data_IF_866719981792
#
_entry.id   IF_866719981792
#
_cell.length_a   1.000
_cell.length_b   1.000
_cell.length_c   1.000
_cell.angle_alpha   90.00
_cell.angle_beta   90.00
_cell.angle_gamma   90.00
#
_symmetry.space_group_name_H-M   'P 1'
#
loop_
_entity.id
_entity.type
_entity.pdbx_description
1 polymer ?
#
# COMPACT_ATOMS: atom_id res chain seq x y z
N UNK A 1 -4.48 -1.28 32.91
CA UNK A 1 -3.34 -1.66 31.98
C UNK A 1 -4.40 -1.43 30.80
N UNK A 2 -3.77 -0.06 29.72
CA UNK A 2 -4.54 0.28 28.51
C UNK A 2 -3.96 -0.77 27.67
N UNK A 3 -4.35 -1.50 26.95
CA UNK A 3 -4.60 -2.26 25.90
C UNK A 3 -3.85 -1.01 24.60
N UNK A 4 -2.75 -1.74 24.06
CA UNK A 4 -2.45 -1.07 23.11
C UNK A 4 -3.78 -1.26 21.67
N UNK A 5 -3.63 0.12 21.25
CA UNK A 5 -4.62 0.39 20.03
C UNK A 5 -4.35 -0.91 18.98
N UNK A 6 -5.09 -1.94 18.70
CA UNK A 6 -5.64 -2.87 18.29
C UNK A 6 -4.42 -2.74 16.83
N UNK A 7 -3.49 -3.34 16.18
CA UNK A 7 -2.79 -3.05 14.67
C UNK A 7 -4.00 -3.16 14.05
N UNK A 8 -3.49 -1.96 12.90
CA UNK A 8 -4.55 -1.45 11.37
C UNK A 8 -5.34 -2.62 11.08
N UNK A 9 -6.39 -2.56 10.59
CA UNK A 9 -6.78 -3.60 9.94
C UNK A 9 -6.63 -2.95 8.36
N UNK A 10 -6.66 -2.10 8.18
CA UNK A 10 -5.98 -1.40 6.78
C UNK A 10 -5.09 -0.47 6.65
N UNK A 11 -3.96 -0.32 6.38
CA UNK A 11 -2.58 0.30 6.41
C UNK A 11 -2.70 1.19 4.76
N UNK A 12 -2.54 1.90 5.14
CA UNK A 12 -2.27 3.20 3.57
C UNK A 12 -1.16 4.11 3.50
N UNK A 13 -0.64 3.28 2.46
CA UNK A 13 0.57 4.12 2.29
C UNK A 13 0.72 4.92 1.20
N UNK A 14 0.63 5.97 1.83
CA UNK A 14 1.04 7.62 0.93
C UNK A 14 1.86 7.67 0.80
N UNK A 15 2.61 7.20 -1.14
CA UNK A 15 3.42 7.34 -1.57
C UNK A 15 3.81 9.03 -2.31
N UNK A 16 3.00 10.00 -2.27
CA UNK A 16 3.46 10.78 -2.87
C UNK A 16 3.95 11.70 -2.29
N UNK A 17 5.05 12.71 -2.63
CA UNK A 17 5.76 13.63 -1.96
C UNK A 17 5.32 15.28 -2.21
N UNK A 18 4.48 15.07 -2.44
CA UNK A 18 3.50 16.19 -2.66
C UNK A 18 2.09 16.25 -2.06
N UNK A 19 2.35 16.80 -0.62
CA UNK A 19 0.71 16.97 0.08
C UNK A 19 -0.01 17.33 -0.46
N UNK A 20 -1.30 16.98 -0.27
CA UNK A 20 -2.58 17.41 -0.52
C UNK A 20 -2.66 17.39 -2.02
N UNK A 21 -1.80 16.34 -2.97
CA UNK A 21 -1.35 16.41 -4.19
C UNK A 21 -2.69 15.63 -4.45
N UNK A 22 -3.10 15.31 -5.98
CA UNK A 22 -4.09 14.22 -6.55
C UNK A 22 -4.29 12.92 -6.20
N UNK A 23 -2.67 12.22 -5.98
CA UNK A 23 -2.98 10.91 -5.37
C UNK A 23 -3.30 10.73 -3.84
N UNK A 24 -2.96 11.79 -2.68
CA UNK A 24 -3.30 12.08 -1.79
C UNK A 24 -4.71 12.32 -1.56
N UNK A 25 -5.75 12.83 -2.43
CA UNK A 25 -6.94 12.99 -2.32
C UNK A 25 -8.00 12.28 -2.97
N UNK A 26 -7.04 11.43 -3.70
CA UNK A 26 -8.16 10.54 -3.88
C UNK A 26 -7.51 8.60 -3.04
N UNK A 27 -6.58 8.97 -2.52
CA UNK A 27 -6.63 8.03 -1.03
C UNK A 27 -7.32 8.27 -0.38
N UNK A 28 -7.85 9.62 0.26
CA UNK A 28 -8.15 10.07 1.48
C UNK A 28 -9.93 10.10 0.78
N UNK A 29 -9.81 10.25 -0.22
CA UNK A 29 -11.62 9.56 -0.63
C UNK A 29 -11.89 8.18 -0.72
N UNK A 30 -11.02 7.67 -0.72
CA UNK A 30 -11.07 5.62 -0.44
C UNK A 30 -11.56 5.74 0.86
N UNK A 31 -10.35 6.87 2.00
CA UNK A 31 -10.54 5.95 3.37
C UNK A 31 -11.55 6.95 4.29
N UNK A 32 -12.63 8.02 3.75
CA UNK A 32 -13.59 8.28 4.07
C UNK A 32 -14.18 7.33 3.74
N UNK A 33 -14.50 6.67 2.58
CA UNK A 33 -16.05 5.69 2.82
C UNK A 33 -15.05 4.55 3.77
N UNK A 34 -14.19 4.04 3.88
CA UNK A 34 -13.52 3.16 4.97
C UNK A 34 -14.11 3.20 6.32
N UNK A 35 -13.63 4.78 6.82
CA UNK A 35 -14.17 5.60 7.82
C UNK A 35 -15.73 5.45 8.23
N UNK A 36 -16.73 5.72 6.70
CA UNK A 36 -17.98 5.83 7.06
C UNK A 36 -18.54 4.29 7.32
N UNK A 37 -17.49 2.98 6.72
CA UNK A 37 -17.56 2.00 7.65
C UNK A 37 -17.54 1.06 9.02
N UNK A 38 -17.24 2.64 9.39
CA UNK A 38 -16.23 2.18 11.12
C UNK A 38 -15.05 1.34 11.04
N UNK A 39 -14.21 1.38 10.10
CA UNK A 39 -13.20 0.46 9.68
C UNK A 39 -12.03 1.42 10.38
N UNK A 40 -11.03 0.52 11.14
CA UNK A 40 -9.71 0.91 11.42
C UNK A 40 -8.84 1.04 10.41
N UNK A 41 -8.29 2.65 9.51
CA UNK A 41 -7.45 2.67 8.79
C UNK A 41 -6.30 3.19 9.58
N UNK A 42 -4.73 2.61 9.49
CA UNK A 42 -3.79 3.93 9.46
C UNK A 42 -3.21 4.15 7.76
N UNK A 43 -3.25 5.77 8.39
CA UNK A 43 -2.44 6.03 6.78
C UNK A 43 -1.29 6.64 7.12
N UNK A 44 0.15 5.97 6.70
CA UNK A 44 1.37 6.82 6.51
C UNK A 44 1.86 7.26 5.45
N UNK A 45 2.29 8.57 5.58
CA UNK A 45 2.78 9.24 4.67
C UNK A 45 4.05 8.83 4.43
N UNK A 46 4.92 8.13 3.05
CA UNK A 46 5.80 8.06 3.47
C UNK A 46 7.48 8.76 3.00
N UNK A 47 6.98 10.31 2.93
CA UNK A 47 7.80 11.57 2.99
C UNK A 47 8.40 11.81 4.34
N UNK A 48 7.44 11.39 5.08
CA UNK A 48 7.85 12.54 6.55
C UNK A 48 8.49 11.13 6.95
N UNK A 49 9.10 9.78 6.75
CA UNK A 49 10.02 9.23 7.18
C UNK A 49 11.01 8.61 6.61
N UNK A 50 12.13 8.56 7.22
CA UNK A 50 13.43 8.28 7.31
C UNK A 50 13.81 6.96 6.41
N UNK A 51 13.44 6.29 5.63
CA UNK A 51 13.63 5.25 4.88
C UNK A 51 15.05 5.13 3.65
N UNK A 52 15.74 4.62 4.34
CA UNK A 52 16.88 4.48 3.50
C UNK A 52 16.57 3.36 2.88
N UNK A 53 17.39 3.76 1.30
CA UNK A 53 17.09 2.25 0.66
C UNK A 53 18.05 0.92 0.30
N UNK A 54 17.82 -0.34 0.36
CA UNK A 54 18.24 -1.77 0.71
C UNK A 54 19.79 -1.53 0.36
N UNK A 55 20.82 -2.27 1.14
CA UNK A 55 22.34 -2.09 0.86
C UNK A 55 22.73 -3.04 0.47
N UNK A 56 21.99 -4.56 0.73
CA UNK A 56 22.10 -5.39 0.41
C UNK A 56 23.06 -6.18 1.67
N UNK A 57 22.70 -6.20 2.59
CA UNK A 57 23.19 -6.56 4.09
C UNK A 57 23.27 -8.03 3.75
N UNK A 58 22.35 -8.43 3.16
CA UNK A 58 21.71 -9.85 3.08
C UNK A 58 21.69 -10.47 4.48
N UNK A 59 21.57 -9.84 5.67
CA UNK A 59 20.87 -10.55 7.00
C UNK A 59 19.53 -10.86 6.75
N UNK A 60 18.58 -10.28 6.26
CA UNK A 60 17.08 -11.06 6.00
C UNK A 60 16.79 -12.33 5.28
N UNK A 61 18.06 -12.81 4.46
CA UNK A 61 18.89 -14.15 4.03
C UNK A 61 18.21 -15.34 5.16
N UNK A 62 19.41 -14.66 6.28
CA UNK A 62 19.21 -15.58 7.20
C UNK A 62 18.17 -15.85 8.34
N UNK A 63 17.62 -14.18 9.01
CA UNK A 63 16.63 -14.19 9.88
C UNK A 63 15.65 -13.90 9.44
N UNK A 64 15.43 -13.71 8.03
CA UNK A 64 13.88 -12.87 7.21
C UNK A 64 13.78 -11.42 8.08
N UNK A 65 14.75 -10.81 9.01
CA UNK A 65 14.73 -9.46 9.50
C UNK A 65 15.91 -8.60 8.74
N UNK A 66 15.54 -7.51 8.28
CA UNK A 66 16.68 -6.11 7.98
C UNK A 66 17.61 -5.70 9.00
N UNK A 67 18.49 -5.23 8.18
CA UNK A 67 19.51 -5.16 9.70
C UNK A 67 19.19 -3.37 9.68
N UNK A 68 18.94 -2.77 8.75
CA UNK A 68 19.03 -1.37 8.53
C UNK A 68 18.06 -0.70 9.81
N UNK A 69 18.69 0.11 11.10
CA UNK A 69 17.30 0.54 11.99
C UNK A 69 17.17 1.68 11.47
N UNK A 70 16.03 2.48 10.83
CA UNK A 70 15.43 3.53 10.34
C UNK A 70 13.81 3.05 10.27
N UNK A 71 13.10 4.65 10.06
CA UNK A 71 11.65 4.67 10.30
C UNK A 71 11.08 3.04 9.37
N UNK A 72 11.68 2.45 8.84
CA UNK A 72 11.18 1.17 8.16
C UNK A 72 10.07 0.14 9.39
N UNK A 73 11.65 0.51 10.56
CA UNK A 73 11.23 -0.41 11.40
C UNK A 73 10.11 -0.58 11.78
N UNK A 74 9.52 0.35 12.23
CA UNK A 74 7.82 0.20 12.53
C UNK A 74 6.58 -0.26 11.69
N UNK A 75 7.23 -0.30 9.94
CA UNK A 75 6.30 -0.70 9.38
C UNK A 75 6.51 -2.17 9.05
N UNK A 76 7.42 -2.88 9.40
CA UNK A 76 7.39 -4.09 9.14
C UNK A 76 6.29 -5.35 9.72
N UNK A 77 5.88 -4.45 11.50
CA UNK A 77 5.35 -5.16 11.95
C UNK A 77 3.41 -4.96 10.94
N UNK A 78 3.69 -3.39 10.87
CA UNK A 78 1.99 -3.07 10.41
C UNK A 78 1.71 -3.67 9.05
N UNK A 79 2.66 -3.87 7.81
CA UNK A 79 2.83 -4.19 6.77
C UNK A 79 2.46 -6.24 6.84
N UNK A 80 2.95 -6.52 8.17
CA UNK A 80 2.41 -8.05 8.15
C UNK A 80 1.21 -8.26 8.99
N UNK A 81 0.87 -7.63 9.43
CA UNK A 81 -0.53 -7.66 10.48
C UNK A 81 -1.83 -6.93 9.84
N UNK A 82 -1.76 -6.24 8.52
CA UNK A 82 -2.94 -4.94 8.04
C UNK A 82 -3.29 -6.63 7.43
N UNK A 83 -4.80 -6.57 7.17
CA UNK A 83 -5.62 -7.73 6.27
C UNK A 83 -5.68 -6.88 5.19
N UNK A 84 -5.20 -5.51 4.87
CA UNK A 84 -5.34 -4.74 3.64
C UNK A 84 -4.48 -3.74 3.36
N UNK A 85 -3.21 -3.81 2.55
CA UNK A 85 -2.75 -2.54 2.18
C UNK A 85 -2.71 -1.93 1.08
N UNK A 86 -2.96 -0.53 1.06
CA UNK A 86 -3.41 0.68 -0.10
C UNK A 86 -1.76 0.99 0.03
N UNK A 87 -1.56 1.05 -1.66
CA UNK A 87 -0.46 1.69 -2.03
C UNK A 87 -0.97 2.72 -3.03
N UNK A 88 -0.51 4.56 -2.67
CA UNK A 88 -1.14 5.77 -3.59
C UNK A 88 0.22 6.12 -4.01
N UNK A 89 0.36 6.32 -5.20
CA UNK A 89 1.70 7.10 -5.87
C UNK A 89 1.55 8.00 -6.83
N UNK A 90 2.16 8.57 -6.87
CA UNK A 90 2.22 9.59 -8.50
C UNK A 90 3.26 8.47 -9.39
N UNK A 91 3.14 8.26 -10.88
CA UNK A 91 4.03 7.83 -11.77
C UNK A 91 4.97 8.61 -12.13
N UNK A 92 6.11 8.23 -11.23
CA UNK A 92 7.19 8.77 -11.88
C UNK A 92 8.66 7.67 -12.88
N UNK A 93 8.69 8.10 -13.95
CA UNK A 93 9.37 7.36 -15.08
C UNK A 93 8.74 6.63 -15.27
N UNK A 94 7.61 6.24 -15.19
CA UNK A 94 6.85 4.39 -14.94
C UNK A 94 7.15 4.08 -13.86
N UNK A 95 7.35 4.28 -13.09
CA UNK A 95 7.80 3.21 -11.48
C UNK A 95 6.99 4.55 -10.58
N UNK A 96 6.77 3.53 -9.54
CA UNK A 96 6.20 4.92 -8.22
C UNK A 96 7.19 5.90 -7.86
N UNK A 97 6.77 6.26 -6.97
CA UNK A 97 7.75 7.70 -6.12
C UNK A 97 8.88 6.70 -5.70
N UNK A 98 10.43 7.52 -5.37
CA UNK A 98 11.13 7.17 -4.79
C UNK A 98 11.22 6.98 -3.33
N UNK A 99 10.04 7.47 -2.33
CA UNK A 99 9.67 7.29 -1.20
C UNK A 99 8.68 5.64 -1.16
N UNK A 100 7.95 5.64 -2.06
CA UNK A 100 7.52 4.27 -1.92
C UNK A 100 8.11 3.18 -2.78
N UNK A 101 8.86 3.45 -3.30
CA UNK A 101 10.04 2.62 -4.13
C UNK A 101 11.16 2.02 -2.63
N UNK A 102 11.87 3.35 -1.99
CA UNK A 102 12.11 2.95 -0.59
C UNK A 102 11.58 2.18 0.25
N UNK A 103 10.43 1.86 0.62
CA UNK A 103 9.70 0.83 1.21
C UNK A 103 9.49 -0.57 0.59
N UNK A 104 9.25 -0.38 -0.83
CA UNK A 104 8.81 -1.97 -1.35
C UNK A 104 10.69 -2.68 -1.53
N UNK A 105 11.86 -1.67 -1.65
CA UNK A 105 12.90 -2.58 -1.71
C UNK A 105 13.25 -2.88 -0.53
N UNK A 106 12.85 -2.27 0.48
CA UNK A 106 13.30 -2.93 2.09
C UNK A 106 12.27 -3.87 2.14
N UNK A 107 11.09 -4.37 1.45
CA UNK A 107 10.17 -5.68 1.80
C UNK A 107 11.09 -6.67 0.93
N UNK A 108 11.69 -6.66 0.37
CA UNK A 108 12.74 -7.87 0.61
C UNK A 108 13.44 -8.68 1.38
N UNK A 109 13.33 -8.06 2.74
CA UNK A 109 12.87 -8.82 4.02
C UNK A 109 11.96 -9.71 4.08
N UNK A 110 10.57 -8.98 4.05
CA UNK A 110 9.74 -10.68 3.40
C UNK A 110 9.86 -12.00 2.78
N UNK A 111 10.18 -11.17 1.20
CA UNK A 111 10.30 -12.35 0.06
C UNK A 111 11.63 -12.99 0.75
N UNK A 112 12.61 -12.63 1.31
CA UNK A 112 13.68 -13.42 1.81
C UNK A 112 13.26 -14.29 3.40
N UNK A 113 12.68 -14.04 3.90
CA UNK A 113 11.41 -14.42 5.07
C UNK A 113 10.99 -16.00 4.45
N UNK A 114 10.41 -16.12 3.48
CA UNK A 114 9.46 -16.65 2.98
C UNK A 114 10.38 -17.86 2.45
N UNK A 115 11.32 -17.25 1.39
CA UNK A 115 11.93 -17.85 0.61
C UNK A 115 13.61 -18.50 0.73
N UNK A 116 14.03 -17.78 1.66
CA UNK A 116 15.13 -18.42 2.13
C UNK A 116 15.54 -18.77 3.53
N UNK A 117 14.97 -18.07 4.25
CA UNK A 117 14.80 -18.37 5.74
C UNK A 117 13.45 -19.50 6.14
N UNK A 118 12.47 -20.05 5.33
CA UNK A 118 11.52 -21.02 5.44
C UNK A 118 10.51 -20.34 6.32
N UNK A 119 10.69 -18.94 6.34
CA UNK A 119 9.23 -18.94 7.52
C UNK A 119 8.00 -18.00 6.62
N UNK A 120 7.48 -18.38 5.88
CA UNK A 120 6.12 -18.25 5.23
C UNK A 120 5.54 -17.47 6.49
N UNK A 121 4.12 -16.52 6.30
CA UNK A 121 3.45 -15.85 6.67
C UNK A 121 2.47 -16.85 7.05
N UNK A 122 1.79 -17.31 8.16
CA UNK A 122 0.32 -18.28 8.55
C UNK A 122 -0.82 -17.48 8.03
N UNK A 123 -1.65 -18.46 7.55
CA UNK A 123 -3.02 -17.60 7.15
C UNK A 123 -3.14 -17.84 5.66
N UNK A 124 -4.47 -17.03 5.51
CA UNK A 124 -4.65 -17.33 4.14
C UNK A 124 -4.20 -15.59 3.19
N UNK A 125 -3.69 -15.82 1.98
CA UNK A 125 -3.40 -14.16 1.31
C UNK A 125 -4.07 -13.35 1.53
N UNK A 126 -3.43 -12.52 1.87
CA UNK A 126 -4.01 -11.06 2.02
C UNK A 126 -4.41 -9.83 0.49
N UNK A 127 -4.92 -9.00 0.80
CA UNK A 127 -5.26 -7.99 -0.26
C UNK A 127 -4.54 -6.65 -0.41
N UNK A 128 -4.05 -6.40 -1.78
CA UNK A 128 -3.34 -4.76 -1.45
C UNK A 128 -4.06 -4.38 -2.81
N UNK A 129 -4.16 -3.20 -2.98
CA UNK A 129 -4.95 -2.07 -3.68
C UNK A 129 -4.06 -0.99 -4.26
N UNK A 130 -3.95 -0.31 -5.76
CA UNK A 130 -3.12 0.46 -5.85
C UNK A 130 -3.96 1.75 -6.01
N UNK A 131 -3.56 2.71 -5.96
CA UNK A 131 -3.95 3.98 -6.45
C UNK A 131 -2.70 4.97 -7.47
N UNK A 132 -2.98 4.80 -8.55
CA UNK A 132 -1.45 5.74 -9.20
C UNK A 132 -2.22 7.02 -10.13
N UNK A 133 -1.49 8.05 -10.06
CA UNK A 133 -1.63 9.16 -11.02
C UNK A 133 -0.27 9.75 -11.81
N UNK A 134 -0.60 9.87 -13.02
CA UNK A 134 0.15 10.16 -14.12
C UNK A 134 0.01 11.73 -14.74
N UNK A 135 0.92 12.18 -14.82
CA UNK A 135 0.96 13.15 -15.81
C UNK A 135 0.66 13.10 -17.38
N UNK A 136 1.33 11.91 -17.66
CA UNK A 136 0.91 11.88 -19.42
C UNK A 136 -0.10 10.80 -19.94
N UNK A 137 -0.53 10.77 -21.14
CA UNK A 137 -1.57 10.27 -21.56
C UNK A 137 -1.34 8.73 -22.01
N UNK A 138 0.18 8.60 -22.13
CA UNK A 138 0.40 7.50 -23.06
C UNK A 138 -0.08 5.98 -22.38
N UNK A 139 -0.39 5.24 -23.44
CA UNK A 139 -0.84 4.47 -23.05
C UNK A 139 -0.07 2.77 -22.12
N UNK A 140 0.97 3.07 -22.57
CA UNK A 140 2.13 2.10 -21.69
C UNK A 140 2.41 2.88 -19.79
N UNK A 141 1.63 3.97 -19.79
CA UNK A 141 1.95 5.19 -18.40
C UNK A 141 2.42 3.99 -17.55
N UNK A 142 1.10 3.04 -17.13
CA UNK A 142 0.95 2.48 -15.64
C UNK A 142 1.78 0.89 -16.11
N UNK A 143 2.36 0.44 -17.04
CA UNK A 143 3.15 -0.87 -16.74
C UNK A 143 3.82 -1.42 -16.48
N UNK A 144 5.14 -0.57 -16.75
CA UNK A 144 5.97 -0.77 -15.33
C UNK A 144 5.89 -0.64 -14.06
N UNK A 145 4.98 0.58 -13.59
CA UNK A 145 4.42 0.37 -12.13
C UNK A 145 3.62 -0.61 -11.91
N UNK A 146 2.40 -1.04 -12.81
CA UNK A 146 1.39 -2.26 -12.00
C UNK A 146 2.43 -3.83 -12.63
N UNK A 147 3.77 -3.86 -12.55
CA UNK A 147 4.91 -5.20 -12.87
C UNK A 147 5.73 -4.87 -11.32
N UNK A 148 5.73 -3.66 -11.17
CA UNK A 148 6.27 -3.97 -9.58
C UNK A 148 5.39 -3.69 -8.64
N UNK A 149 4.14 -3.02 -8.46
CA UNK A 149 3.50 -3.29 -7.59
C UNK A 149 2.74 -5.14 -7.43
N UNK A 150 2.51 -5.20 -8.48
CA UNK A 150 2.50 -7.14 -8.40
C UNK A 150 3.28 -7.87 -7.46
N UNK A 151 4.80 -7.71 -7.89
CA UNK A 151 5.72 -8.06 -7.03
C UNK A 151 5.96 -8.10 -5.47
N UNK A 152 5.37 -6.44 -5.28
CA UNK A 152 5.43 -6.25 -3.94
C UNK A 152 4.43 -6.62 -3.41
N UNK A 153 3.40 -6.77 -3.36
CA UNK A 153 2.29 -7.63 -3.16
C UNK A 153 2.49 -9.03 -2.77
N UNK A 154 3.54 -9.47 -3.91
CA UNK A 154 3.32 -10.80 -3.48
C UNK A 154 4.28 -11.19 -2.62
N UNK A 155 5.45 -10.43 -2.55
CA UNK A 155 6.25 -10.33 -1.47
C UNK A 155 5.93 -10.35 -0.03
N UNK A 156 4.65 -9.28 0.24
CA UNK A 156 3.83 -9.47 1.63
C UNK A 156 2.52 -10.47 1.42
N UNK A 157 2.65 -11.44 0.77
CA UNK A 157 1.60 -12.53 0.43
C UNK A 157 -0.09 -11.81 0.41
N UNK A 158 0.29 -10.73 -0.94
CA UNK A 158 -1.17 -10.63 -0.93
C UNK A 158 -1.56 -10.53 -2.46
N UNK A 159 -2.78 -10.44 -3.00
CA UNK A 159 -3.02 -10.11 -3.90
C UNK A 159 -3.29 -8.90 -4.59
N UNK A 160 -2.88 -8.33 -5.97
CA UNK A 160 -3.22 -7.23 -5.92
C UNK A 160 -5.10 -7.02 -6.63
N UNK A 161 -5.75 -6.75 -5.55
CA UNK A 161 -6.81 -7.08 -5.89
C UNK A 161 -8.29 -5.84 -6.82
N UNK A 162 -7.56 -4.58 -6.33
CA UNK A 162 -8.02 -3.53 -7.35
C UNK A 162 -7.28 -2.66 -7.52
N UNK A 163 -7.27 -1.34 -8.33
CA UNK A 163 -6.58 -0.69 -8.93
C UNK A 163 -7.83 1.07 -8.98
N UNK A 164 -7.26 2.26 -9.15
CA UNK A 164 -7.42 3.14 -9.48
C UNK A 164 -6.49 3.79 -10.01
N UNK A 165 -6.74 4.25 -11.46
CA UNK A 165 -5.40 4.59 -12.65
C UNK A 165 -6.03 5.62 -13.33
N UNK A 166 -4.90 6.93 -12.94
CA UNK A 166 -5.78 8.42 -13.47
C UNK A 166 -4.55 8.53 -14.43
N UNK A 167 -5.00 9.14 -15.42
CA UNK A 167 -3.79 9.83 -16.09
C UNK A 167 -4.17 11.21 -16.86
N UNK A 168 -3.10 12.37 -17.04
CA UNK A 168 -3.44 13.23 -17.63
C UNK A 168 -3.61 14.72 -16.37
N UNK A 169 -3.49 14.39 -15.64
CA UNK A 169 -3.44 14.76 -14.20
C UNK A 169 -1.60 15.59 -13.48
N UNK A 170 -1.44 16.51 -13.64
CA UNK A 170 -0.33 17.51 -13.72
C UNK A 170 -0.70 18.34 -12.19
N UNK A 171 -1.47 19.64 -12.07
CA UNK A 171 -1.82 20.42 -11.31
C UNK A 171 -2.43 20.02 -9.89
N UNK A 172 -1.27 20.98 -8.95
CA UNK A 172 -2.25 20.05 -7.55
C UNK A 172 -3.12 20.24 -7.74
N UNK A 173 -4.42 19.41 -7.08
CA UNK A 173 -5.80 18.90 -6.74
C UNK A 173 -6.74 19.29 -8.22
N UNK A 174 -5.83 19.26 -9.16
CA UNK A 174 -6.60 18.96 -10.53
C UNK A 174 -7.38 17.92 -10.60
N UNK A 175 -7.52 16.59 -9.76
CA UNK A 175 -8.00 15.95 -9.75
C UNK A 175 -9.80 15.76 -9.48
N UNK A 176 -9.77 17.01 -8.39
CA UNK A 176 -10.92 17.31 -7.83
C UNK A 176 -11.97 17.71 -8.98
N UNK A 177 -11.61 18.05 -10.18
CA UNK A 177 -12.55 18.12 -11.41
C UNK A 177 -12.38 17.01 -12.38
N UNK A 178 -12.38 15.96 -11.81
CA UNK A 178 -12.27 14.52 -12.34
C UNK A 178 -13.34 13.74 -11.87
N UNK A 179 -14.38 13.65 -12.06
CA UNK A 179 -15.63 12.98 -11.57
C UNK A 179 -15.43 11.16 -11.28
N UNK A 180 -15.20 11.11 -12.30
CA UNK A 180 -14.56 9.69 -12.81
C UNK A 180 -13.84 9.42 -11.99
N UNK A 181 -12.59 9.88 -11.46
CA UNK A 181 -11.47 9.49 -10.97
C UNK A 181 -11.84 9.49 -9.25
N UNK A 182 -12.64 10.26 -8.63
CA UNK A 182 -13.48 10.82 -7.75
C UNK A 182 -14.76 9.24 -7.40
N UNK A 183 -15.30 9.14 -8.26
CA UNK A 183 -16.27 8.05 -8.29
C UNK A 183 -15.32 6.60 -8.23
N UNK A 184 -14.21 6.24 -9.08
CA UNK A 184 -13.18 5.10 -8.76
C UNK A 184 -13.04 5.01 -7.64
N UNK A 185 -12.34 6.20 -6.69
CA UNK A 185 -11.72 6.19 -5.39
C UNK A 185 -12.93 5.87 -4.91
N UNK A 186 -14.04 6.23 -4.43
CA UNK A 186 -14.97 5.89 -3.78
C UNK A 186 -15.80 4.50 -3.92
N UNK A 187 -15.62 3.50 -5.16
CA UNK A 187 -16.13 2.33 -5.33
C UNK A 187 -15.06 1.45 -4.84
N UNK A 188 -13.39 1.89 -5.19
CA UNK A 188 -12.81 1.33 -4.55
C UNK A 188 -12.68 1.12 -2.70
N UNK A 189 -13.06 2.18 -2.51
CA UNK A 189 -13.49 1.95 -0.93
C UNK A 189 -14.58 1.20 -0.58
N UNK A 190 -15.74 1.40 -1.30
CA UNK A 190 -17.32 0.40 -1.33
C UNK A 190 -16.36 -1.23 -1.11
N UNK A 191 -15.15 -1.71 -2.44
CA UNK A 191 -14.98 -2.58 -2.60
C UNK A 191 -14.15 -3.50 -1.48
N UNK A 192 -13.33 -2.89 -0.93
CA UNK A 192 -12.62 -3.17 0.11
C UNK A 192 -13.40 -3.34 1.48
N UNK A 193 -14.45 -2.40 1.99
CA UNK A 193 -15.04 -2.49 3.02
C UNK A 193 -16.04 -3.93 2.94
N UNK A 194 -17.04 -3.99 1.22
CA UNK A 194 -17.83 -5.34 1.36
C UNK A 194 -16.45 -6.23 1.77
N UNK A 195 -15.80 -6.53 1.39
CA UNK A 195 -14.70 -7.50 1.19
C UNK A 195 -14.56 -7.86 2.86
N UNK A 196 -14.07 -7.13 3.47
CA UNK A 196 -13.62 -6.99 4.98
C UNK A 196 -14.61 -7.17 5.76
N UNK A 197 -15.93 -6.97 5.30
CA UNK A 197 -17.32 -7.51 6.02
C UNK A 197 -17.49 -8.80 5.79
N UNK A 198 -17.21 -9.34 4.57
CA UNK A 198 -17.54 -10.44 3.76
C UNK A 198 -16.68 -11.80 5.16
N UNK A 199 -15.11 -11.27 5.08
CA UNK A 199 -14.19 -12.06 6.17
C UNK A 199 -14.19 -12.04 7.46
N UNK A 200 -15.10 -11.07 8.07
CA UNK A 200 -16.02 -11.04 9.51
C UNK A 200 -17.01 -12.16 9.71
N UNK A 201 -17.67 -12.50 8.59
CA UNK A 201 -18.93 -13.01 8.27
C UNK A 201 -18.69 -14.62 8.44
N UNK A 202 -17.70 -14.57 7.29
CA UNK A 202 -17.08 -16.36 7.58
C UNK A 202 -16.00 -16.74 8.76
N UNK A 203 -15.37 -16.24 9.42
CA UNK A 203 -14.69 -16.20 10.50
C UNK A 203 -15.58 -16.77 11.60
N UNK A 204 -16.66 -16.96 11.45
CA UNK A 204 -17.69 -17.17 13.11
C UNK A 204 -18.67 -18.47 12.71
N UNK A 205 -18.03 -19.28 12.23
CA UNK A 205 -18.20 -20.83 12.29
C UNK A 205 -17.19 -21.83 12.23
N UNK A 206 -16.53 -21.75 13.33
CA UNK A 206 -15.20 -23.00 13.55
C UNK A 206 -15.95 -23.36 15.09
#
# INVERSE_FOLDING_TARGET
>A
MSEAPGAPRVLALQGSPRRGGNTERLLDRVLEVLADHGLTVEKVVLRDLKISPCLEIYQCARTGECAIRDDMAGLYEKLDSAEVVIAATPVFFYGPSAHLKALIDRCQAFWSRKHLAGRERPGPRRRGYLIAVGATRGKKLFDGLLLTMRYFFDALEMDLAGRVLVRGVDGAGEVEGHDEALAQARNLGLEIAGQLSAIEKGGGHE
#
